data_IF_718645546560
#
_entry.id   IF_718645546560
#
_cell.length_a   1.000
_cell.length_b   1.000
_cell.length_c   1.000
_cell.angle_alpha   90.00
_cell.angle_beta   90.00
_cell.angle_gamma   90.00
#
_symmetry.space_group_name_H-M   'P 1'
#
loop_
_entity.id
_entity.type
_entity.pdbx_description
1 polymer ?
#
# COMPACT_ATOMS: atom_id res chain seq x y z
N UNK A 1 18.53 -8.89 -2.00
CA UNK A 1 17.83 -9.53 -1.94
C UNK A 1 16.07 -8.93 -1.94
N UNK A 2 15.18 -9.11 -2.61
CA UNK A 2 14.18 -7.56 -1.97
C UNK A 2 13.90 -6.44 -2.90
N UNK A 3 14.65 -6.22 -4.41
CA UNK A 3 14.60 -5.03 -4.47
C UNK A 3 13.75 -4.49 -5.73
N UNK A 4 12.80 -3.71 -5.07
CA UNK A 4 11.89 -3.38 -5.96
C UNK A 4 10.70 -2.31 -4.81
N UNK A 5 9.92 -1.64 -5.64
CA UNK A 5 9.18 -0.98 -4.45
C UNK A 5 8.03 -2.00 -3.64
N UNK A 6 8.11 -1.27 -2.63
CA UNK A 6 7.32 -2.34 -1.38
C UNK A 6 6.00 -1.39 -1.08
N UNK A 7 4.97 -1.99 -0.43
CA UNK A 7 4.09 -1.04 0.24
C UNK A 7 3.55 -1.99 1.44
N UNK A 8 3.10 -1.53 1.82
CA UNK A 8 2.34 -1.86 3.31
C UNK A 8 0.65 -2.63 2.67
N UNK A 9 0.82 -3.25 2.39
CA UNK A 9 -0.74 -3.82 1.45
C UNK A 9 -1.41 -3.88 2.36
N UNK A 10 -1.66 -4.73 3.81
CA UNK A 10 -2.83 -4.63 4.84
C UNK A 10 -1.54 -4.37 6.14
N UNK A 11 -2.55 -4.27 7.18
CA UNK A 11 -1.77 -4.33 8.56
C UNK A 11 -3.17 -4.38 9.44
N UNK A 12 -2.68 -5.23 10.69
CA UNK A 12 -3.83 -5.10 11.59
C UNK A 12 -3.07 -6.06 12.40
N UNK A 13 -4.30 -6.70 13.76
CA UNK A 13 -3.80 -7.63 14.53
C UNK A 13 -4.49 -9.06 14.01
N UNK A 14 -3.67 -9.98 14.71
CA UNK A 14 -3.87 -11.69 15.01
C UNK A 14 -3.86 -11.88 16.26
N UNK A 15 -4.55 -13.22 15.62
CA UNK A 15 -4.38 -13.85 17.24
C UNK A 15 -4.74 -15.87 16.80
N UNK A 16 -4.18 -16.77 17.29
CA UNK A 16 -4.28 -18.32 16.93
C UNK A 16 -5.56 -18.30 17.23
N UNK A 17 -6.31 -19.27 16.68
CA UNK A 17 -7.23 -19.51 16.85
C UNK A 17 -7.95 -21.20 16.48
N UNK A 18 -6.54 -21.77 16.34
CA UNK A 18 -7.12 -23.32 16.80
C UNK A 18 -7.77 -23.49 18.24
N UNK A 19 -8.68 -24.83 18.59
CA UNK A 19 -9.23 -25.29 19.56
C UNK A 19 -10.45 -23.65 19.90
N UNK A 20 -10.81 -22.36 18.91
CA UNK A 20 -11.38 -21.56 19.13
C UNK A 20 -11.30 -20.49 19.77
N UNK A 21 -10.27 -21.00 20.55
CA UNK A 21 -9.81 -19.62 21.93
C UNK A 21 -9.20 -18.16 21.04
N UNK A 22 -9.74 -16.95 21.20
CA UNK A 22 -8.62 -15.83 20.63
C UNK A 22 -7.82 -15.28 21.62
N UNK A 23 -6.55 -15.23 21.53
CA UNK A 23 -5.44 -14.30 22.38
C UNK A 23 -5.83 -12.99 22.14
N UNK A 24 -6.60 -12.40 21.85
CA UNK A 24 -6.03 -10.75 21.53
C UNK A 24 -5.76 -9.92 22.32
N UNK A 25 -5.80 -10.19 23.57
CA UNK A 25 -5.31 -9.66 24.92
C UNK A 25 -4.54 -10.13 25.67
N UNK A 26 -3.91 -10.91 25.24
CA UNK A 26 -2.88 -11.39 25.69
C UNK A 26 -1.67 -12.10 24.62
N UNK A 27 -0.20 -11.38 24.28
CA UNK A 27 0.45 -11.47 23.37
C UNK A 27 1.43 -12.52 23.47
N UNK A 28 1.76 -12.60 25.17
CA UNK A 28 3.02 -13.88 25.24
C UNK A 28 2.00 -15.12 25.47
N UNK A 29 0.95 -15.68 25.68
CA UNK A 29 0.40 -16.38 25.23
C UNK A 29 -0.19 -16.66 23.43
N UNK A 30 -0.58 -15.80 23.03
CA UNK A 30 -0.77 -15.50 21.47
C UNK A 30 0.63 -16.24 20.82
N UNK A 31 1.87 -15.83 21.22
CA UNK A 31 3.31 -16.10 20.58
C UNK A 31 3.55 -16.97 20.67
N UNK A 32 3.20 -17.88 22.50
CA UNK A 32 3.53 -19.01 22.25
C UNK A 32 2.91 -20.12 21.72
N UNK A 33 1.57 -19.92 21.38
CA UNK A 33 0.69 -20.82 20.77
C UNK A 33 1.10 -20.79 18.92
N UNK A 34 1.53 -19.63 19.19
CA UNK A 34 2.00 -19.53 17.75
C UNK A 34 3.05 -20.56 17.29
N UNK A 35 4.26 -20.07 18.05
CA UNK A 35 5.41 -21.51 18.19
C UNK A 35 5.15 -22.94 17.86
N UNK A 36 4.38 -23.23 18.80
CA UNK A 36 3.64 -24.53 19.06
C UNK A 36 3.66 -25.03 17.81
N UNK A 37 2.43 -23.96 17.36
CA UNK A 37 1.35 -24.63 15.57
C UNK A 37 2.55 -24.28 14.54
N UNK A 38 3.59 -23.55 14.70
CA UNK A 38 4.54 -23.39 13.26
C UNK A 38 5.30 -24.52 13.59
N UNK A 39 5.95 -24.83 14.74
CA UNK A 39 6.47 -25.94 14.79
C UNK A 39 5.84 -26.92 14.25
N UNK A 40 4.69 -27.39 14.67
CA UNK A 40 3.89 -28.72 14.36
C UNK A 40 3.65 -28.67 12.72
N UNK A 41 4.10 -27.38 12.54
CA UNK A 41 3.34 -27.50 10.47
C UNK A 41 2.11 -26.59 10.13
N UNK A 42 1.60 -26.82 10.97
CA UNK A 42 -0.38 -26.25 10.92
C UNK A 42 -0.33 -25.17 11.93
N UNK A 43 -0.42 -24.18 11.34
CA UNK A 43 -0.74 -22.91 11.85
C UNK A 43 -2.40 -21.93 11.77
N UNK A 44 -3.19 -21.98 12.78
CA UNK A 44 -4.38 -21.19 12.65
C UNK A 44 -4.80 -19.99 13.16
N UNK A 45 -5.24 -18.73 12.45
CA UNK A 45 -4.87 -17.80 12.95
C UNK A 45 -6.40 -16.96 12.33
N UNK A 46 -6.88 -16.16 13.61
CA UNK A 46 -7.92 -14.76 13.14
C UNK A 46 -7.48 -13.59 12.50
N UNK A 47 -6.98 -13.49 11.84
CA UNK A 47 -6.85 -11.76 11.21
C UNK A 47 -7.79 -10.58 11.32
N UNK A 48 -7.64 -9.56 11.64
CA UNK A 48 -8.44 -8.43 12.00
C UNK A 48 -7.84 -7.32 11.20
N UNK A 49 -6.99 -7.37 10.13
CA UNK A 49 -6.41 -6.45 8.95
C UNK A 49 -7.73 -5.54 8.63
N UNK A 50 -7.43 -4.60 7.77
CA UNK A 50 -7.78 -3.63 6.70
C UNK A 50 -8.67 -4.49 5.69
N UNK A 51 -7.63 -5.35 5.71
CA UNK A 51 -8.54 -5.53 4.19
C UNK A 51 -8.62 -7.47 4.63
N UNK A 52 -7.59 -8.05 4.68
CA UNK A 52 -7.69 -9.24 5.20
C UNK A 52 -7.99 -9.40 6.56
N UNK A 53 -9.49 -10.28 6.97
CA UNK A 53 -10.36 -10.63 8.21
C UNK A 53 -10.69 -12.32 8.16
N UNK A 54 -11.19 -12.59 9.11
CA UNK A 54 -11.57 -14.01 9.51
C UNK A 54 -10.41 -14.63 9.71
N UNK A 55 -11.09 -15.99 9.75
CA UNK A 55 -9.63 -17.31 9.89
C UNK A 55 -9.55 -17.96 8.84
N UNK A 56 -8.11 -17.93 8.68
CA UNK A 56 -6.88 -18.08 7.70
C UNK A 56 -6.02 -19.57 8.29
N UNK A 57 -5.53 -20.99 7.49
CA UNK A 57 -4.85 -21.16 7.91
C UNK A 57 -3.43 -21.23 7.04
N UNK A 58 -2.29 -21.61 8.11
CA UNK A 58 -1.03 -21.79 6.88
C UNK A 58 -0.30 -23.65 7.27
N UNK A 59 -0.50 -24.22 6.15
CA UNK A 59 -0.24 -25.54 5.93
C UNK A 59 1.24 -26.00 5.30
N UNK A 60 2.74 -26.61 6.02
CA UNK A 60 3.50 -26.70 5.86
C UNK A 60 3.16 -27.93 4.80
N UNK A 61 3.62 -27.64 3.58
CA UNK A 61 3.76 -29.22 3.19
C UNK A 61 4.85 -29.79 2.86
N UNK A 62 4.25 -31.26 2.93
CA UNK A 62 5.54 -32.23 2.76
C UNK A 62 6.77 -32.95 1.76
N UNK A 63 6.17 -32.07 0.46
CA UNK A 63 7.21 -31.98 -0.44
C UNK A 63 8.23 -31.12 -0.04
N UNK A 64 8.27 -30.11 0.34
CA UNK A 64 9.37 -29.02 1.14
C UNK A 64 9.17 -28.11 2.50
N UNK A 65 9.91 -28.26 3.46
CA UNK A 65 9.57 -27.63 4.98
C UNK A 65 9.85 -26.46 4.59
N UNK A 66 10.40 -25.74 3.60
CA UNK A 66 9.94 -24.13 3.40
C UNK A 66 8.62 -24.13 2.57
N UNK A 67 8.11 -25.15 2.31
CA UNK A 67 7.20 -24.57 1.37
C UNK A 67 5.70 -24.91 2.11
N UNK A 68 4.61 -23.75 1.87
CA UNK A 68 3.64 -23.22 2.80
C UNK A 68 2.84 -23.00 2.15
N UNK A 69 0.86 -23.47 2.33
CA UNK A 69 0.32 -23.03 1.96
C UNK A 69 -1.13 -22.47 2.69
N UNK A 70 -1.03 -21.30 2.25
CA UNK A 70 -2.21 -20.30 3.12
C UNK A 70 -3.58 -20.12 2.96
N UNK A 71 -4.37 -21.15 3.40
CA UNK A 71 -5.71 -21.46 2.79
C UNK A 71 -6.79 -20.34 3.36
N UNK A 72 -7.73 -20.09 3.34
CA UNK A 72 -9.22 -19.24 4.00
C UNK A 72 -9.82 -20.05 4.17
N UNK A 73 -10.21 -20.27 5.71
CA UNK A 73 -11.29 -20.68 5.69
C UNK A 73 -13.03 -20.21 5.12
N UNK A 74 -14.14 -21.17 5.54
CA UNK A 74 -15.11 -20.52 5.41
C UNK A 74 -15.71 -20.48 6.46
N UNK A 75 -16.07 -18.68 6.34
CA UNK A 75 -15.96 -18.11 7.69
C UNK A 75 -17.03 -16.94 7.12
N UNK A 76 -17.63 -16.08 7.89
CA UNK A 76 -18.14 -14.84 7.02
C UNK A 76 -17.76 -13.77 6.25
N UNK A 77 -16.36 -13.68 6.57
CA UNK A 77 -15.71 -13.14 5.56
C UNK A 77 -14.80 -13.76 4.19
N UNK A 78 -15.54 -15.22 4.07
CA UNK A 78 -15.26 -15.88 2.75
C UNK A 78 -15.97 -15.19 1.51
N UNK A 79 -15.37 -15.83 0.63
CA UNK A 79 -16.75 -15.07 -0.43
C UNK A 79 -15.68 -15.16 -1.76
N UNK A 80 -16.71 -15.00 -3.50
CA UNK A 80 -15.94 -15.19 -4.38
C UNK A 80 -15.22 -14.06 -5.15
N UNK A 81 -14.47 -13.28 -4.13
CA UNK A 81 -14.31 -11.91 -4.41
C UNK A 81 -12.54 -11.93 -4.26
N UNK A 82 -11.83 -11.64 -5.55
CA UNK A 82 -10.35 -11.33 -5.85
C UNK A 82 -10.34 -10.23 -4.98
N UNK A 83 -9.75 -9.95 -3.85
CA UNK A 83 -8.94 -9.19 -2.83
C UNK A 83 -7.86 -8.34 -3.40
N UNK A 84 -7.03 -8.63 -4.22
CA UNK A 84 -6.27 -8.29 -4.70
C UNK A 84 -6.47 -7.14 -5.70
N UNK A 85 -7.64 -7.39 -6.60
CA UNK A 85 -7.90 -6.39 -7.26
C UNK A 85 -9.03 -5.71 -6.98
N UNK A 86 -9.68 -6.22 -6.00
CA UNK A 86 -10.44 -4.84 -5.45
C UNK A 86 -9.85 -3.98 -4.47
N UNK A 87 -9.31 -4.45 -3.50
CA UNK A 87 -8.27 -3.11 -2.94
C UNK A 87 -6.42 -3.89 -3.12
N UNK A 88 -6.16 -2.89 -4.11
CA UNK A 88 -5.02 -3.00 -4.75
C UNK A 88 -3.55 -2.14 -3.41
N UNK A 89 -4.31 -0.72 -3.42
CA UNK A 89 -3.70 0.41 -2.60
C UNK A 89 -3.06 0.21 -1.47
N UNK A 90 -1.75 0.74 -1.02
CA UNK A 90 -1.55 0.73 0.21
C UNK A 90 -2.17 1.48 1.51
N UNK A 91 -2.11 0.83 2.49
CA UNK A 91 -3.13 1.05 4.04
C UNK A 91 -2.07 2.50 4.62
N UNK A 92 -1.03 2.52 4.20
CA UNK A 92 -0.22 3.54 4.84
C UNK A 92 -0.02 4.76 4.05
N UNK A 93 -0.32 4.81 2.71
CA UNK A 93 -0.16 6.22 1.84
C UNK A 93 -1.23 6.25 0.46
N UNK A 94 -2.31 5.19 0.66
CA UNK A 94 -3.51 5.64 0.03
C UNK A 94 -3.05 5.36 -1.70
N UNK A 95 -1.93 5.55 -1.47
CA UNK A 95 -1.57 5.56 -2.81
C UNK A 95 -0.71 3.71 -3.64
N UNK A 96 -1.09 3.55 -4.93
CA UNK A 96 -0.32 2.43 -5.65
C UNK A 96 0.95 2.41 -5.63
N UNK A 97 1.93 1.58 -6.46
CA UNK A 97 3.15 1.64 -6.59
C UNK A 97 3.78 2.96 -7.18
N UNK A 98 3.42 3.23 -8.28
CA UNK A 98 3.42 4.56 -9.10
C UNK A 98 3.57 5.56 -8.40
N UNK A 99 2.64 5.94 -7.25
CA UNK A 99 2.58 7.16 -6.36
C UNK A 99 3.24 6.93 -5.25
N UNK A 100 4.15 6.24 -4.98
CA UNK A 100 4.71 6.06 -4.24
C UNK A 100 6.01 6.20 -4.55
N UNK A 101 6.52 5.53 -5.63
CA UNK A 101 7.75 6.07 -6.45
C UNK A 101 7.70 7.48 -6.86
N UNK A 102 6.36 7.81 -7.15
CA UNK A 102 6.11 9.52 -7.69
C UNK A 102 6.52 10.64 -6.43
N UNK A 103 6.60 10.03 -5.27
CA UNK A 103 6.76 10.93 -3.83
C UNK A 103 7.96 11.32 -3.97
N UNK A 104 7.66 13.01 -3.45
CA UNK A 104 9.26 13.40 -3.44
C UNK A 104 10.09 12.80 -2.61
N UNK A 105 9.79 12.29 -1.03
CA UNK A 105 10.80 11.31 -0.54
C UNK A 105 9.79 10.04 -0.21
N UNK A 106 10.06 9.23 -0.40
CA UNK A 106 9.53 8.25 -0.67
C UNK A 106 10.42 7.13 0.34
N UNK A 107 9.46 6.27 0.97
CA UNK A 107 10.25 5.14 2.15
C UNK A 107 10.50 4.01 1.59
N UNK A 108 12.11 4.38 1.02
CA UNK A 108 12.49 3.40 0.21
C UNK A 108 13.03 1.99 0.84
N UNK A 109 12.05 0.56 0.50
CA UNK A 109 13.44 -0.16 1.29
C UNK A 109 14.50 -0.72 -0.30
N UNK A 110 15.87 0.13 0.55
CA UNK A 110 17.00 0.13 -0.46
C UNK A 110 17.66 -1.29 -0.26
N UNK A 111 17.26 -2.89 -0.61
CA UNK A 111 18.24 -3.42 -0.90
C UNK A 111 19.28 -3.88 -2.33
N UNK A 112 20.19 -4.07 -2.06
CA UNK A 112 21.02 -4.57 -3.44
C UNK A 112 20.51 -4.90 -4.50
N UNK A 113 21.17 -4.51 -5.75
CA UNK A 113 20.27 -4.67 -6.96
C UNK A 113 19.01 -5.30 -7.75
N UNK A 114 18.23 -4.59 -8.20
CA UNK A 114 16.94 -5.08 -8.72
C UNK A 114 16.77 -6.11 -9.46
N UNK A 115 15.91 -7.29 -9.54
CA UNK A 115 15.52 -7.64 -10.38
C UNK A 115 15.50 -7.58 -11.84
N UNK A 116 16.68 -7.64 -12.52
CA UNK A 116 17.27 -7.35 -13.87
C UNK A 116 16.65 -8.34 -14.83
N UNK A 117 15.86 -9.33 -14.77
CA UNK A 117 15.39 -10.37 -15.77
C UNK A 117 13.78 -11.26 -15.24
N UNK A 118 13.20 -11.37 -16.68
CA UNK A 118 12.26 -11.94 -15.96
C UNK A 118 10.64 -11.04 -16.23
N UNK A 119 9.52 -11.26 -15.50
CA UNK A 119 8.12 -10.69 -15.89
C UNK A 119 7.91 -9.13 -14.28
N UNK A 120 9.25 -9.71 -13.46
CA UNK A 120 8.94 -8.67 -12.24
C UNK A 120 9.75 -7.65 -12.72
N UNK A 121 10.51 -7.81 -13.74
CA UNK A 121 11.70 -6.58 -14.22
C UNK A 121 10.62 -6.04 -15.27
N UNK A 122 10.01 -6.44 -16.36
CA UNK A 122 9.04 -5.56 -16.87
C UNK A 122 7.94 -4.56 -16.56
N UNK A 123 7.72 -5.23 -15.26
CA UNK A 123 6.27 -4.83 -14.44
C UNK A 123 7.20 -3.46 -13.76
N UNK A 124 8.18 -3.64 -12.95
CA UNK A 124 9.21 -2.91 -12.34
C UNK A 124 9.52 -1.23 -13.21
N UNK A 125 9.77 -2.09 -14.37
CA UNK A 125 10.62 -0.92 -15.35
C UNK A 125 8.72 -0.34 -15.77
N UNK A 126 7.61 -0.84 -16.18
CA UNK A 126 6.13 -0.04 -16.42
C UNK A 126 6.32 0.82 -15.44
N UNK A 127 6.32 0.40 -14.11
CA UNK A 127 5.97 1.13 -12.61
C UNK A 127 6.60 2.53 -12.54
N UNK A 128 8.06 2.33 -13.04
CA UNK A 128 9.02 3.35 -12.87
C UNK A 128 8.44 4.34 -14.40
N UNK A 129 8.72 4.01 -15.47
CA UNK A 129 7.71 4.79 -16.28
C UNK A 129 7.03 5.61 -16.39
N UNK A 130 5.75 5.17 -15.69
CA UNK A 130 4.49 5.71 -15.00
C UNK A 130 4.53 6.59 -14.04
N UNK A 131 5.67 6.18 -12.93
CA UNK A 131 5.84 7.45 -11.97
C UNK A 131 6.72 8.74 -12.55
N UNK A 132 7.83 8.29 -13.53
CA UNK A 132 8.46 9.42 -14.00
C UNK A 132 7.28 10.12 -15.40
N UNK A 133 6.37 9.75 -15.65
CA UNK A 133 5.07 10.54 -16.18
C UNK A 133 4.61 11.58 -15.27
N UNK A 134 4.08 10.40 -14.24
CA UNK A 134 3.23 11.78 -13.23
C UNK A 134 4.10 12.39 -12.33
N UNK A 135 5.65 12.57 -12.39
CA UNK A 135 6.45 13.55 -11.66
C UNK A 135 6.60 14.48 -12.89
N UNK A 136 6.48 14.87 -14.19
CA UNK A 136 6.67 15.62 -15.28
C UNK A 136 5.06 16.00 -15.27
N UNK A 137 4.54 15.70 -15.41
CA UNK A 137 2.58 16.46 -15.20
C UNK A 137 2.54 17.28 -13.92
N UNK A 138 3.17 16.70 -13.01
CA UNK A 138 2.60 17.81 -11.65
C UNK A 138 3.80 18.91 -11.98
N UNK A 139 4.98 18.58 -12.09
CA UNK A 139 6.13 20.28 -12.34
C UNK A 139 5.29 21.06 -13.40
N UNK A 140 4.89 20.41 -14.72
CA UNK A 140 4.29 21.22 -15.80
C UNK A 140 2.72 21.92 -14.94
N UNK A 141 2.00 21.01 -14.24
CA UNK A 141 0.66 21.49 -13.60
C UNK A 141 1.24 22.85 -12.36
N UNK A 142 2.57 22.57 -11.34
CA UNK A 142 3.05 23.76 -11.00
C UNK A 142 3.13 24.78 -11.69
N UNK A 143 4.04 25.07 -12.90
CA UNK A 143 4.57 25.81 -13.31
C UNK A 143 3.36 26.56 -14.18
N UNK A 144 2.25 25.99 -14.72
CA UNK A 144 0.89 26.35 -15.07
C UNK A 144 0.05 27.20 -13.88
N UNK A 145 0.21 26.78 -13.19
CA UNK A 145 -0.42 27.50 -11.54
C UNK A 145 0.30 29.01 -10.84
N UNK A 146 1.56 28.78 -11.25
CA UNK A 146 2.72 29.85 -10.71
C UNK A 146 2.53 30.89 -11.86
N UNK A 147 2.21 30.42 -13.06
CA UNK A 147 2.40 31.63 -14.53
C UNK A 147 0.53 32.09 -14.14
N UNK A 148 -0.26 31.41 -13.93
CA UNK A 148 -1.51 31.79 -13.83
C UNK A 148 -1.76 32.84 -13.06
N UNK A 149 -0.94 33.04 -11.75
CA UNK A 149 -0.86 33.53 -10.46
C UNK A 149 -0.01 34.76 -10.68
N UNK A 150 0.94 35.00 -11.70
CA UNK A 150 1.82 35.71 -11.62
C UNK A 150 1.14 36.77 -12.93
N UNK A 151 -0.10 36.57 -13.25
CA UNK A 151 -0.57 37.26 -14.42
C UNK A 151 -1.07 38.91 -13.81
N UNK A 152 -0.46 39.60 -14.49
CA UNK A 152 -0.74 41.48 -13.58
C UNK A 152 -2.35 41.16 -13.81
N UNK A 153 -2.72 41.67 -12.50
CA UNK A 153 -4.37 42.76 -12.48
C UNK A 153 -4.15 43.38 -13.37
N UNK A 154 -5.05 43.50 -14.47
CA UNK A 154 -5.67 44.34 -15.84
C UNK A 154 -6.05 45.64 -14.42
N UNK A 155 -5.29 46.72 -14.87
CA UNK A 155 -5.66 47.94 -14.08
C UNK A 155 -6.47 48.98 -14.62
N UNK A 156 -7.59 48.81 -13.97
CA UNK A 156 -8.35 49.15 -14.00
C UNK A 156 -8.14 51.03 -13.38
N UNK A 157 -8.02 51.76 -14.92
CA UNK A 157 -7.45 53.11 -14.59
C UNK A 157 -8.95 54.36 -14.32
N UNK A 158 -9.07 54.53 -13.13
CA UNK A 158 -9.72 55.08 -12.36
C UNK A 158 -10.23 56.65 -13.87
N UNK A 159 -11.15 56.98 -14.30
CA UNK A 159 -11.51 58.28 -14.53
C UNK A 159 -11.80 58.97 -13.48
N UNK A 160 -10.86 60.22 -13.30
CA UNK A 160 -11.28 61.77 -12.59
C UNK A 160 -12.43 62.55 -13.30
N UNK A 161 -13.68 62.45 -12.20
CA UNK A 161 -14.14 63.62 -12.69
C UNK A 161 -14.29 64.82 -11.39
N UNK A 162 -14.09 65.80 -12.12
CA UNK A 162 -13.86 67.30 -11.66
C UNK A 162 -15.37 67.76 -11.02
N UNK A 163 -15.60 68.21 -9.85
CA UNK A 163 -16.72 68.79 -9.75
C UNK A 163 -16.29 69.93 -9.20
N UNK A 164 -16.35 71.31 -10.15
CA UNK A 164 -15.97 72.71 -9.64
C UNK A 164 -17.27 73.12 -9.00
N UNK A 165 -17.17 73.50 -7.97
CA UNK A 165 -18.12 74.64 -6.59
C UNK A 165 -17.59 76.23 -6.31
N UNK A 166 -18.02 76.73 -7.27
CA UNK A 166 -18.05 78.39 -6.49
C UNK A 166 -18.23 79.32 -8.30
#
# INVERSE_FOLDING_TARGET
YGAGAVIVWDAGIFSPDEGGELSFGDRDRAQKRLQEELEAGKLSITLRGRKLRGSWTLVRTARAPKDWLLIKHRDVWSGPLDITTFAPLSVKTEGDFDDILAADMPDLWVTGRPARVGATAKMLKAIIDKAAVKIIEREEQGARNTTKSRRPAKTTRARKSKAANT
#
